data_IF_906807757788
#
_entry.id   IF_906807757788
#
_cell.length_a   1.000
_cell.length_b   1.000
_cell.length_c   1.000
_cell.angle_alpha   90.00
_cell.angle_beta   90.00
_cell.angle_gamma   90.00
#
_symmetry.space_group_name_H-M   'P 1'
#
loop_
_entity.id
_entity.type
_entity.pdbx_description
1 polymer ?
#
# COMPACT_ATOMS: atom_id res chain seq x y z
N UNK A 1 4.00 14.03 0.48
CA UNK A 1 2.54 14.42 0.80
C UNK A 1 1.96 13.34 0.92
N UNK A 2 1.34 13.62 1.97
CA UNK A 2 0.10 12.06 2.39
C UNK A 2 -1.18 12.73 2.30
N UNK A 3 -2.33 11.54 1.20
CA UNK A 3 -3.15 12.44 1.28
C UNK A 3 -4.79 11.25 1.88
N UNK A 4 -5.53 12.07 2.14
CA UNK A 4 -6.76 10.67 2.70
C UNK A 4 -7.23 10.52 1.49
N UNK A 5 -7.74 9.49 0.76
CA UNK A 5 -8.31 9.35 -0.19
C UNK A 5 -9.67 8.73 0.59
N UNK A 6 -9.92 8.18 1.84
CA UNK A 6 -11.83 7.87 1.74
C UNK A 6 -11.65 8.19 3.35
N UNK A 7 -12.71 9.00 3.68
CA UNK A 7 -13.35 9.09 4.89
C UNK A 7 -13.20 10.59 5.17
N UNK A 8 -13.05 11.06 6.49
CA UNK A 8 -13.17 12.48 7.48
C UNK A 8 -12.47 12.50 8.40
N UNK A 9 -11.42 12.03 8.62
CA UNK A 9 -10.38 11.67 10.07
C UNK A 9 -10.39 12.57 10.98
N UNK A 10 -10.38 13.19 12.04
CA UNK A 10 -10.16 14.61 13.06
C UNK A 10 -9.13 14.26 12.59
N UNK A 11 -8.76 15.79 12.91
CA UNK A 11 -6.94 15.83 13.02
C UNK A 11 -6.23 15.08 14.00
N UNK A 12 -6.64 14.99 14.92
CA UNK A 12 -6.36 14.00 15.99
C UNK A 12 -5.90 12.58 15.38
N UNK A 13 -6.79 11.98 14.64
CA UNK A 13 -6.35 10.86 14.37
C UNK A 13 -5.90 10.99 13.57
N UNK A 14 -5.43 11.78 12.73
CA UNK A 14 -4.38 11.73 11.35
C UNK A 14 -2.91 12.25 12.64
N UNK A 15 -3.21 12.80 13.09
CA UNK A 15 -1.88 13.37 13.58
C UNK A 15 -0.69 11.71 14.39
N UNK A 16 -2.48 10.79 15.33
CA UNK A 16 -2.20 9.81 15.67
C UNK A 16 -1.32 8.79 14.77
N UNK A 17 -1.94 8.29 13.53
CA UNK A 17 -1.66 7.78 12.58
C UNK A 17 -0.38 7.97 11.92
N UNK A 18 0.09 9.40 11.61
CA UNK A 18 1.29 9.62 11.43
C UNK A 18 2.09 9.70 11.76
N UNK A 19 1.71 9.52 13.69
CA UNK A 19 3.03 9.14 14.92
C UNK A 19 3.50 7.96 14.55
N UNK A 20 2.47 6.56 14.44
CA UNK A 20 2.98 5.37 14.16
C UNK A 20 3.63 5.52 12.59
N UNK A 21 3.09 5.73 11.86
CA UNK A 21 3.91 5.67 10.69
C UNK A 21 5.60 6.42 10.83
N UNK A 22 5.76 7.30 11.37
CA UNK A 22 7.05 8.03 11.59
C UNK A 22 7.93 6.84 12.92
N UNK A 23 7.40 6.58 13.44
CA UNK A 23 8.21 5.60 14.43
C UNK A 23 8.22 4.34 14.04
N UNK A 24 7.68 4.06 13.20
CA UNK A 24 8.05 2.84 12.26
C UNK A 24 8.99 3.18 11.05
N UNK A 25 9.01 4.06 10.66
CA UNK A 25 9.96 4.06 9.68
C UNK A 25 11.72 4.80 10.37
N UNK A 26 11.64 5.14 11.72
CA UNK A 26 12.45 5.23 12.67
C UNK A 26 13.21 4.10 13.05
N UNK A 27 12.52 3.24 13.56
CA UNK A 27 12.86 1.86 13.70
C UNK A 27 13.69 0.90 13.04
N UNK A 28 13.19 1.26 11.56
CA UNK A 28 13.42 0.72 10.29
C UNK A 28 15.28 1.44 9.59
N UNK A 29 14.68 2.59 9.81
CA UNK A 29 15.72 3.23 9.88
C UNK A 29 17.04 2.98 10.84
N UNK A 30 17.33 2.35 11.34
CA UNK A 30 17.85 2.49 12.96
C UNK A 30 18.44 1.06 13.22
N UNK A 31 17.43 0.23 12.28
CA UNK A 31 17.82 -1.44 12.40
C UNK A 31 19.28 -1.75 12.08
N UNK A 32 20.30 -2.43 12.37
CA UNK A 32 21.58 -2.71 12.14
C UNK A 32 21.35 -3.63 10.90
N UNK A 33 22.16 -3.23 9.19
CA UNK A 33 22.01 -3.98 8.27
C UNK A 33 22.97 -5.01 8.20
N UNK A 34 22.31 -5.90 9.21
CA UNK A 34 22.75 -7.28 9.05
C UNK A 34 22.21 -8.62 8.57
N UNK A 35 21.34 -8.45 7.65
CA UNK A 35 20.76 -9.36 6.91
C UNK A 35 20.34 -8.64 5.38
N UNK A 36 20.81 -9.73 4.31
CA UNK A 36 20.60 -8.99 2.91
C UNK A 36 18.95 -8.76 3.08
N UNK A 37 19.26 -7.70 2.32
CA UNK A 37 17.76 -6.68 1.85
C UNK A 37 17.11 -7.76 0.98
N UNK A 38 15.88 -8.19 1.75
CA UNK A 38 14.90 -9.28 0.50
C UNK A 38 14.71 -8.18 -0.39
N UNK A 39 14.71 -8.53 -1.81
CA UNK A 39 13.75 -7.83 -2.39
C UNK A 39 12.26 -7.74 -2.15
N UNK A 40 11.97 -6.54 -2.40
CA UNK A 40 10.39 -6.67 -2.31
C UNK A 40 9.72 -6.88 -3.44
N UNK A 41 9.18 -7.82 -2.84
CA UNK A 41 8.59 -8.75 -3.47
C UNK A 41 7.48 -8.40 -4.48
N UNK A 42 6.48 -7.39 -4.40
CA UNK A 42 5.71 -6.62 -4.86
C UNK A 42 6.65 -5.58 -5.89
N UNK A 43 7.41 -4.75 -5.65
CA UNK A 43 8.63 -4.01 -6.66
C UNK A 43 9.00 -5.02 -7.49
N UNK A 44 8.82 -6.18 -7.90
CA UNK A 44 10.31 -7.51 -8.57
C UNK A 44 9.44 -6.94 -9.94
N UNK A 45 10.14 -6.09 -10.93
CA UNK A 45 10.04 -6.33 -12.05
C UNK A 45 9.48 -7.80 -12.83
N UNK A 46 9.87 -8.59 -12.39
CA UNK A 46 9.66 -9.80 -13.56
C UNK A 46 7.93 -10.22 -13.07
N UNK A 47 7.84 -9.89 -12.20
CA UNK A 47 6.59 -10.04 -11.58
C UNK A 47 5.30 -9.09 -12.15
N UNK A 48 5.50 -8.37 -12.49
CA UNK A 48 4.83 -7.17 -12.53
C UNK A 48 5.02 -7.19 -14.35
N UNK A 49 5.85 -7.13 -15.17
CA UNK A 49 6.22 -7.72 -16.35
C UNK A 49 5.54 -8.44 -16.98
N UNK A 50 5.45 -9.61 -16.68
CA UNK A 50 4.95 -11.12 -16.83
C UNK A 50 4.03 -11.26 -16.77
N UNK A 51 3.00 -10.37 -16.48
CA UNK A 51 1.74 -10.96 -16.26
C UNK A 51 0.89 -10.89 -17.51
N UNK A 52 0.37 -11.58 -18.13
CA UNK A 52 -0.69 -11.62 -19.67
C UNK A 52 -1.85 -10.41 -18.91
N UNK A 53 -1.45 -9.24 -19.74
CA UNK A 53 -2.45 -7.92 -19.53
C UNK A 53 -3.85 -8.57 -19.79
N UNK A 54 -4.63 -8.53 -18.84
CA UNK A 54 -6.36 -8.76 -19.54
C UNK A 54 -6.45 -8.25 -20.20
N UNK A 55 -7.52 -8.59 -21.60
CA UNK A 55 -7.61 -8.15 -22.50
C UNK A 55 -8.93 -6.78 -21.85
N UNK A 56 -8.70 -5.44 -22.11
CA UNK A 56 -10.11 -4.94 -21.38
C UNK A 56 -11.09 -5.14 -22.34
N UNK A 57 -12.58 -5.14 -21.72
CA UNK A 57 -13.93 -5.70 -22.53
C UNK A 57 -14.59 -5.58 -21.49
N UNK A 58 -16.12 -5.42 -21.90
CA UNK A 58 -17.35 -5.20 -21.49
C UNK A 58 -17.64 -5.90 -20.26
N UNK A 59 -17.08 -7.01 -20.09
CA UNK A 59 -17.05 -7.93 -18.79
C UNK A 59 -15.86 -8.35 -17.96
N UNK A 60 -14.64 -7.32 -18.37
CA UNK A 60 -13.12 -7.96 -17.71
C UNK A 60 -13.03 -7.50 -16.56
N UNK A 61 -13.94 -6.33 -16.12
CA UNK A 61 -14.19 -6.08 -14.70
C UNK A 61 -15.23 -6.46 -13.94
N UNK A 62 -16.23 -7.18 -14.43
CA UNK A 62 -17.41 -7.48 -13.96
C UNK A 62 -18.23 -7.84 -12.30
N UNK A 63 -16.66 -8.02 -11.52
CA UNK A 63 -16.96 -8.64 -10.05
C UNK A 63 -15.96 -8.49 -9.44
N UNK A 64 -16.16 -6.62 -9.49
CA UNK A 64 -15.04 -6.05 -7.86
C UNK A 64 -15.97 -5.35 -7.61
N UNK A 65 -17.47 -5.58 -7.15
CA UNK A 65 -18.61 -5.05 -6.19
C UNK A 65 -18.35 -5.10 -4.77
N UNK A 66 -17.42 -4.42 -3.82
CA UNK A 66 -17.58 -4.46 -2.73
C UNK A 66 -18.92 -3.68 -2.30
N UNK A 67 -19.56 -3.76 -1.48
CA UNK A 67 -20.72 -3.15 -1.16
C UNK A 67 -20.16 -2.84 0.15
N UNK A 68 -20.12 -1.15 0.40
CA UNK A 68 -19.40 -0.77 2.05
C UNK A 68 -20.83 -0.96 2.64
N UNK A 69 -20.41 -1.89 3.78
CA UNK A 69 -21.67 -1.24 4.96
C UNK A 69 -20.87 0.20 5.40
N UNK A 70 -22.59 0.84 5.93
CA UNK A 70 -22.63 1.91 6.83
C UNK A 70 -22.17 1.80 8.02
#
# INVERSE_FOLDING_TARGET
MIKVVKGNPTPEELAAALAVVHARAAALASAPSGAPRVPDEWAAPARVARRHVMRPGPRAWGRTYWPHQG
#
